data_IF_744678550981
#
_entry.id   IF_744678550981
#
_cell.length_a   1.000
_cell.length_b   1.000
_cell.length_c   1.000
_cell.angle_alpha   90.00
_cell.angle_beta   90.00
_cell.angle_gamma   90.00
#
_symmetry.space_group_name_H-M   'P 1'
#
loop_
_entity.id
_entity.type
_entity.pdbx_description
1 polymer ?
#
# COMPACT_ATOMS: atom_id res chain seq x y z
N UNK A 1 20.97 -19.68 14.91
CA UNK A 1 19.86 -19.15 14.91
C UNK A 1 18.99 -18.23 14.05
N UNK A 2 18.71 -18.63 12.96
CA UNK A 2 18.45 -17.62 12.15
C UNK A 2 17.81 -16.69 12.45
N UNK A 3 18.46 -15.02 12.48
CA UNK A 3 17.91 -14.12 12.70
C UNK A 3 16.44 -14.02 11.33
N UNK A 4 15.32 -14.04 11.76
CA UNK A 4 14.03 -13.65 10.41
C UNK A 4 14.65 -12.12 10.27
N UNK A 5 15.13 -11.87 9.39
CA UNK A 5 15.58 -10.85 8.45
C UNK A 5 14.17 -10.18 8.64
N UNK A 6 13.68 -9.32 9.29
CA UNK A 6 12.79 -8.58 9.81
C UNK A 6 13.07 -7.47 8.73
N UNK A 7 11.96 -7.37 7.55
CA UNK A 7 12.53 -5.90 7.00
C UNK A 7 12.66 -4.67 7.54
N UNK A 8 13.46 -3.98 6.70
CA UNK A 8 13.46 -2.35 7.70
C UNK A 8 12.54 -1.61 6.61
N UNK A 9 11.81 -0.73 7.44
CA UNK A 9 11.24 0.02 6.60
C UNK A 9 12.20 1.25 6.51
N UNK A 10 12.83 1.82 6.51
CA UNK A 10 13.27 2.99 6.62
C UNK A 10 14.26 3.00 5.13
N UNK A 11 14.69 2.18 4.44
CA UNK A 11 15.14 1.90 2.93
C UNK A 11 14.11 2.60 2.02
N UNK A 12 12.80 2.57 2.48
CA UNK A 12 11.66 3.03 2.14
C UNK A 12 10.89 4.24 2.12
N UNK A 13 11.40 5.33 3.40
CA UNK A 13 11.04 6.00 4.01
C UNK A 13 11.39 7.46 3.12
N UNK A 14 11.35 8.87 3.09
CA UNK A 14 11.58 9.80 2.75
C UNK A 14 11.65 10.43 4.04
N UNK A 15 13.10 10.49 3.89
CA UNK A 15 13.75 11.30 5.53
C UNK A 15 13.46 12.57 5.91
N UNK A 16 12.92 13.50 5.12
CA UNK A 16 12.50 14.48 4.46
C UNK A 16 10.93 14.64 5.75
N UNK A 17 10.23 14.00 4.93
CA UNK A 17 8.80 14.15 4.57
C UNK A 17 7.98 13.01 5.32
N UNK A 18 8.86 12.10 6.14
CA UNK A 18 8.37 10.70 7.04
C UNK A 18 7.14 10.41 6.48
N UNK A 19 7.22 10.14 4.96
CA UNK A 19 6.37 9.33 4.32
C UNK A 19 7.06 8.35 4.06
N UNK A 20 6.10 6.83 3.15
CA UNK A 20 7.00 5.64 2.35
C UNK A 20 6.56 5.50 1.51
N UNK A 21 7.47 5.63 0.59
CA UNK A 21 7.05 5.29 -0.93
C UNK A 21 6.40 4.12 -1.01
N UNK A 22 5.63 3.67 -1.96
CA UNK A 22 5.05 2.39 -2.71
C UNK A 22 4.58 2.68 -4.19
N UNK A 23 4.84 1.42 -4.51
CA UNK A 23 3.92 0.78 -6.15
C UNK A 23 2.88 0.72 -6.08
N UNK A 24 1.74 0.88 -5.79
CA UNK A 24 0.34 0.05 -6.13
C UNK A 24 -0.36 -0.34 -7.74
N UNK A 25 -0.14 -2.05 -7.65
CA UNK A 25 -0.86 -2.06 -8.96
C UNK A 25 -2.09 -3.22 -8.93
N UNK A 26 -2.79 -2.48 -9.99
CA UNK A 26 -4.49 -3.45 -9.63
C UNK A 26 -4.20 -4.05 -10.78
N UNK A 27 -4.74 -4.85 -10.91
CA UNK A 27 -5.11 -6.30 -12.15
C UNK A 27 -6.63 -6.43 -12.14
N UNK A 28 -7.21 -6.16 -13.36
CA UNK A 28 -8.22 -6.28 -13.71
C UNK A 28 -8.42 -7.82 -13.94
N UNK A 29 -9.85 -8.48 -13.91
CA UNK A 29 -9.62 -9.88 -14.57
C UNK A 29 -9.71 -9.99 -16.38
N UNK A 30 -9.40 -9.13 -17.04
CA UNK A 30 -9.06 -9.60 -18.33
C UNK A 30 -7.48 -9.72 -18.37
N UNK A 31 -6.79 -9.31 -16.80
CA UNK A 31 -4.97 -9.10 -16.89
C UNK A 31 -4.58 -8.04 -17.50
N UNK A 32 -5.64 -6.93 -17.77
CA UNK A 32 -5.31 -5.36 -17.40
C UNK A 32 -4.68 -4.51 -16.34
N UNK A 33 -4.06 -4.25 -16.02
CA UNK A 33 -3.25 -3.28 -15.29
C UNK A 33 -3.29 -1.56 -15.29
N UNK A 34 -3.23 -1.26 -14.04
CA UNK A 34 -3.01 0.15 -13.33
C UNK A 34 -2.00 0.29 -12.38
N UNK A 35 -1.16 1.04 -12.77
CA UNK A 35 0.47 1.81 -12.09
C UNK A 35 -0.09 2.91 -11.08
N UNK A 36 0.31 2.95 -9.92
CA UNK A 36 0.97 4.16 -9.42
C UNK A 36 1.70 4.39 -8.31
N UNK A 37 2.65 5.22 -8.05
CA UNK A 37 3.87 5.50 -7.34
C UNK A 37 3.69 6.50 -6.90
N UNK A 38 3.58 6.39 -5.77
CA UNK A 38 3.63 7.64 -4.65
C UNK A 38 4.17 6.95 -3.53
N UNK A 39 4.04 8.24 -2.42
CA UNK A 39 4.33 8.28 -0.79
C UNK A 39 3.12 8.28 -0.27
N UNK A 40 2.10 7.38 -0.15
CA UNK A 40 1.07 7.22 0.07
C UNK A 40 0.60 6.31 1.67
N UNK A 41 1.87 6.38 2.22
CA UNK A 41 2.07 5.58 3.58
C UNK A 41 2.78 6.53 4.65
N UNK A 42 2.25 6.69 5.62
CA UNK A 42 2.96 7.29 6.83
C UNK A 42 3.86 6.55 7.66
N UNK A 43 5.40 7.22 7.73
CA UNK A 43 6.17 6.62 8.82
C UNK A 43 5.65 6.66 10.00
N UNK A 44 5.72 5.12 10.38
CA UNK A 44 5.67 5.13 11.75
C UNK A 44 6.56 3.64 12.45
N UNK A 45 5.89 2.83 13.65
CA UNK A 45 7.27 1.51 13.35
C UNK A 45 6.95 0.81 12.70
N UNK A 46 5.81 0.71 11.85
CA UNK A 46 5.25 0.22 10.59
C UNK A 46 4.75 1.02 9.43
N UNK A 47 4.99 1.00 8.42
CA UNK A 47 4.55 2.15 7.46
C UNK A 47 2.64 1.27 7.57
N UNK A 48 2.20 2.82 7.47
CA UNK A 48 0.75 2.65 7.72
C UNK A 48 -0.22 3.27 6.82
N UNK A 49 -1.03 2.95 6.01
CA UNK A 49 -1.80 3.85 4.81
C UNK A 49 -2.69 4.66 5.21
N UNK A 50 -3.01 5.36 6.11
CA UNK A 50 -3.57 6.50 6.60
C UNK A 50 -4.94 6.83 6.02
N UNK A 51 -4.36 8.57 4.86
CA UNK A 51 -5.29 8.87 4.33
C UNK A 51 -4.99 8.68 2.66
N UNK A 52 -3.81 8.13 2.93
CA UNK A 52 -2.77 8.04 1.45
C UNK A 52 -3.92 7.25 0.35
N UNK A 53 -4.58 6.37 0.59
CA UNK A 53 -5.76 5.34 0.18
C UNK A 53 -6.31 5.75 -0.67
N UNK A 54 -7.13 7.23 -0.29
CA UNK A 54 -7.31 8.17 -1.13
C UNK A 54 -6.54 8.55 -2.21
N UNK A 55 -5.40 9.32 -2.43
CA UNK A 55 -4.51 9.15 -3.15
C UNK A 55 -4.45 8.57 -4.00
N UNK A 56 -4.08 7.31 -3.42
CA UNK A 56 -3.46 6.43 -4.29
C UNK A 56 -4.76 5.63 -5.02
N UNK A 57 -6.06 5.54 -4.56
CA UNK A 57 -7.16 5.14 -5.39
C UNK A 57 -7.99 5.97 -6.15
N UNK A 58 -7.75 7.62 -6.02
CA UNK A 58 -7.94 8.55 -7.13
C UNK A 58 -6.92 7.96 -8.54
N UNK A 59 -5.81 7.94 -8.08
CA UNK A 59 -4.51 7.95 -8.88
C UNK A 59 -4.81 6.74 -9.79
N UNK A 60 -5.73 5.71 -9.28
CA UNK A 60 -6.22 3.83 -9.85
C UNK A 60 -7.22 4.22 -10.78
N UNK A 61 -8.19 5.34 -10.40
CA UNK A 61 -9.51 5.65 -11.10
C UNK A 61 -10.09 4.77 -10.00
N UNK A 62 -9.74 4.26 -8.78
CA UNK A 62 -11.01 3.74 -7.91
C UNK A 62 -11.31 4.28 -6.86
N UNK A 63 -11.39 5.20 -6.90
CA UNK A 63 -12.16 6.19 -5.94
C UNK A 63 -13.56 6.12 -5.02
N UNK A 64 -14.16 5.76 -6.06
CA UNK A 64 -15.45 5.39 -6.19
C UNK A 64 -15.55 4.05 -5.02
N UNK A 65 -14.70 3.38 -4.84
CA UNK A 65 -14.87 1.79 -4.02
C UNK A 65 -14.42 2.65 -2.56
N UNK A 66 -14.38 3.70 -2.02
CA UNK A 66 -14.06 4.45 -0.92
C UNK A 66 -14.86 5.30 -0.55
N UNK A 67 -16.11 5.37 -1.21
CA UNK A 67 -17.81 5.45 -0.32
C UNK A 67 -17.91 4.76 0.89
N UNK A 68 -17.69 3.48 1.14
CA UNK A 68 -18.07 2.50 1.62
C UNK A 68 -16.87 2.94 2.70
N UNK A 69 -17.21 3.23 4.43
CA UNK A 69 -16.41 3.71 5.39
C UNK A 69 -15.82 2.19 6.19
N UNK A 70 -16.94 1.44 6.11
CA UNK A 70 -16.37 0.30 6.20
C UNK A 70 -15.36 -0.79 5.77
N UNK A 71 -15.18 -0.79 4.34
CA UNK A 71 -14.45 -1.13 3.72
C UNK A 71 -13.01 -0.23 3.36
N UNK A 72 -13.22 1.22 3.63
CA UNK A 72 -12.50 1.79 3.86
C UNK A 72 -11.42 1.65 5.15
N UNK A 73 -11.69 1.51 6.03
CA UNK A 73 -11.06 0.76 7.66
C UNK A 73 -10.48 -0.56 7.51
N UNK A 74 -11.49 -1.37 6.81
CA UNK A 74 -10.72 -2.85 6.98
C UNK A 74 -9.34 -2.86 5.76
N UNK A 75 -9.48 -2.35 4.36
CA UNK A 75 -8.34 -2.50 3.46
C UNK A 75 -6.94 -1.66 4.33
N UNK A 76 -7.36 -0.05 4.88
CA UNK A 76 -6.31 0.60 5.75
C UNK A 76 -5.92 -0.93 6.96
N UNK A 77 -6.64 -1.75 7.43
CA UNK A 77 -6.13 -2.72 8.64
C UNK A 77 -5.43 -3.45 8.11
N UNK A 78 -5.82 -4.20 6.69
CA UNK A 78 -4.99 -5.19 6.29
C UNK A 78 -3.99 -4.97 5.49
N UNK A 79 -4.01 -3.68 4.93
CA UNK A 79 -2.72 -3.20 4.25
C UNK A 79 -1.44 -3.16 5.93
N UNK A 80 -2.06 -2.39 6.68
CA UNK A 80 -0.87 -2.30 7.94
C UNK A 80 -0.77 -3.16 8.56
N UNK A 81 -1.83 -4.40 8.53
CA UNK A 81 -1.22 -5.56 9.17
C UNK A 81 -0.01 -6.66 8.22
N UNK A 82 -0.53 -6.39 7.41
CA UNK A 82 0.35 -7.44 6.01
C UNK A 82 1.76 -6.71 6.34
N UNK A 83 1.94 -5.32 6.37
CA UNK A 83 3.15 -4.43 6.48
C UNK A 83 4.04 -4.59 7.59
N UNK A 84 3.47 -4.79 8.55
CA UNK A 84 3.98 -5.19 10.03
C UNK A 84 4.99 -6.19 9.69
N UNK A 85 4.72 -7.40 8.65
CA UNK A 85 5.60 -8.82 8.27
C UNK A 85 6.78 -8.59 7.09
N UNK A 86 6.12 -7.92 6.39
CA UNK A 86 6.75 -7.71 5.00
C UNK A 86 6.41 -7.02 3.77
N UNK A 87 7.56 -5.52 3.43
CA UNK A 87 7.64 -4.64 2.29
C UNK A 87 6.30 -5.32 1.05
N UNK A 88 5.34 -5.73 1.14
CA UNK A 88 4.68 -5.99 0.49
C UNK A 88 3.29 -6.16 1.00
N UNK A 89 1.93 -6.22 0.33
CA UNK A 89 0.96 -6.34 0.15
C UNK A 89 -0.02 -6.83 -0.38
N UNK A 90 -0.99 -7.82 -0.51
CA UNK A 90 -1.58 -8.45 -1.28
C UNK A 90 -3.47 -8.64 -1.03
N UNK A 91 -4.17 -7.71 -1.87
CA UNK A 91 -5.48 -7.51 -1.97
C UNK A 91 -6.03 -8.03 -2.89
N UNK A 92 -7.58 -9.01 -2.70
CA UNK A 92 -8.13 -9.46 -3.58
C UNK A 92 -9.69 -9.25 -3.14
N UNK A 93 -10.46 -9.00 -4.09
CA UNK A 93 -11.65 -9.06 -4.86
C UNK A 93 -12.12 -9.52 -5.40
N UNK A 94 -13.59 -9.70 -5.63
CA UNK A 94 -13.94 -10.43 -7.64
C UNK A 94 -13.57 -9.31 -8.84
N UNK A 95 -13.70 -8.00 -8.18
CA UNK A 95 -13.46 -7.14 -9.33
C UNK A 95 -11.98 -7.29 -10.05
N UNK A 96 -10.94 -6.92 -8.70
CA UNK A 96 -9.64 -7.08 -9.16
C UNK A 96 -8.83 -6.88 -8.06
N UNK A 97 -7.24 -7.33 -8.71
CA UNK A 97 -6.28 -8.03 -7.24
C UNK A 97 -5.51 -6.62 -7.36
N UNK A 98 -4.99 -6.45 -6.04
CA UNK A 98 -3.80 -5.61 -5.73
C UNK A 98 -3.01 -5.78 -5.49
N UNK A 99 -1.78 -5.30 -5.88
CA UNK A 99 -0.04 -5.63 -5.20
C UNK A 99 0.22 -4.09 -4.98
N UNK A 100 1.03 -4.19 -3.61
CA UNK A 100 1.37 -2.76 -3.30
C UNK A 100 2.98 -3.48 -2.94
N UNK A 101 4.05 -3.16 -3.81
CA UNK A 101 5.13 -2.94 -3.18
C UNK A 101 5.87 -1.52 -2.67
N UNK A 102 6.45 -1.64 -1.54
CA UNK A 102 7.55 -1.04 -1.00
C UNK A 102 8.64 -0.51 -2.02
N UNK A 103 8.77 0.72 -2.52
CA UNK A 103 10.19 1.02 -3.24
C UNK A 103 10.89 2.37 -2.44
N UNK A 104 12.26 2.44 -3.44
CA UNK A 104 13.12 3.59 -2.52
C UNK A 104 12.04 4.61 -3.29
N UNK A 105 12.33 5.91 -2.40
CA UNK A 105 11.63 7.20 -2.24
C UNK A 105 12.34 7.67 -4.42
N UNK A 106 11.36 8.57 -4.82
CA UNK A 106 11.90 9.48 -6.03
C UNK A 106 11.86 10.66 -6.25
#
# INVERSE_FOLDING_TARGET
>A
MSETLRYNPAAYTDAAEGHVWCRVTVTLPDGGTRTATGDYLDAAPIPVLCCGIEEAAKELGLLHYLDDERLYLKVCAEVDRQLSWRPLVRLSCRQFSIRLDLVEPQ
#
